data_IF_490847343830
#
_entry.id   IF_490847343830
#
_cell.length_a   1.000
_cell.length_b   1.000
_cell.length_c   1.000
_cell.angle_alpha   90.00
_cell.angle_beta   90.00
_cell.angle_gamma   90.00
#
_symmetry.space_group_name_H-M   'P 1'
#
loop_
_entity.id
_entity.type
_entity.pdbx_description
1 polymer ?
#
# COMPACT_ATOMS: atom_id res chain seq x y z
N UNK A 1 2.86 -3.85 -25.80
CA UNK A 1 2.69 -3.09 -24.51
C UNK A 1 2.23 -1.32 -24.66
N UNK A 2 0.94 -1.29 -23.76
CA UNK A 2 1.03 -0.07 -23.52
C UNK A 2 1.75 0.33 -23.13
N UNK A 3 2.01 2.10 -23.64
CA UNK A 3 2.40 2.90 -22.76
C UNK A 3 1.41 3.57 -21.19
N UNK A 4 1.99 4.04 -20.56
CA UNK A 4 1.57 5.07 -19.39
C UNK A 4 -0.10 5.35 -19.78
N UNK A 5 -0.05 6.13 -20.92
CA UNK A 5 -0.81 6.54 -21.65
C UNK A 5 -2.05 5.70 -22.65
N UNK A 6 -1.75 4.54 -22.70
CA UNK A 6 -2.51 3.87 -23.41
C UNK A 6 -2.53 3.61 -24.41
N UNK A 7 -1.49 4.25 -25.45
CA UNK A 7 -0.77 3.93 -26.48
C UNK A 7 0.44 3.01 -26.83
N UNK A 8 -0.02 1.86 -27.67
CA UNK A 8 1.38 1.23 -28.09
C UNK A 8 2.98 1.81 -28.31
N UNK A 9 3.33 0.90 -27.29
CA UNK A 9 4.66 1.32 -27.36
C UNK A 9 5.51 1.77 -28.75
N UNK A 10 6.65 2.53 -29.07
CA UNK A 10 6.68 2.82 -30.16
C UNK A 10 7.67 1.88 -31.51
N UNK A 11 7.81 0.77 -30.27
CA UNK A 11 8.41 -0.55 -30.97
C UNK A 11 7.72 -1.52 -31.11
N UNK A 12 6.71 -1.06 -30.92
CA UNK A 12 5.20 -2.31 -30.69
C UNK A 12 4.57 -1.99 -32.28
N UNK A 13 4.59 -0.61 -32.50
CA UNK A 13 4.08 0.18 -33.52
C UNK A 13 5.05 0.18 -34.49
N UNK A 14 6.28 0.48 -34.21
CA UNK A 14 6.98 0.14 -36.08
C UNK A 14 7.08 -1.44 -36.09
N UNK A 15 6.67 -2.43 -35.30
CA UNK A 15 7.04 -3.88 -35.73
C UNK A 15 5.39 -3.85 -36.36
N UNK A 16 4.17 -3.54 -36.12
CA UNK A 16 2.89 -3.27 -36.96
C UNK A 16 2.95 -2.67 -38.12
N UNK A 17 3.46 -1.09 -38.16
CA UNK A 17 3.65 -0.58 -39.30
C UNK A 17 4.55 -1.77 -40.64
N UNK A 18 5.45 -1.98 -40.55
CA UNK A 18 6.15 -2.76 -41.56
C UNK A 18 5.78 -4.44 -41.70
N UNK A 19 4.86 -4.75 -41.57
CA UNK A 19 4.14 -6.05 -41.94
C UNK A 19 3.08 -6.53 -42.10
N UNK A 20 1.71 -5.55 -42.40
CA UNK A 20 0.40 -6.09 -42.70
C UNK A 20 0.20 -6.73 -44.24
N UNK A 21 1.19 -5.60 -44.87
CA UNK A 21 1.07 -5.38 -46.31
C UNK A 21 1.83 -6.44 -47.30
N UNK A 22 2.85 -6.72 -46.74
CA UNK A 22 4.19 -7.53 -47.42
C UNK A 22 3.92 -8.65 -47.06
N UNK A 23 2.63 -9.08 -46.03
CA UNK A 23 2.37 -10.52 -45.90
C UNK A 23 0.73 -11.23 -46.29
N UNK A 24 0.12 -10.74 -46.75
CA UNK A 24 -0.95 -10.95 -47.45
C UNK A 24 -2.46 -11.59 -46.03
N UNK A 25 -1.86 -10.67 -45.38
CA UNK A 25 -3.11 -10.75 -44.08
C UNK A 25 -3.69 -9.66 -44.08
N UNK A 26 -4.85 -10.24 -43.84
CA UNK A 26 -6.49 -8.78 -43.17
C UNK A 26 -6.28 -7.86 -42.43
N UNK A 27 -5.99 -6.73 -42.58
CA UNK A 27 -5.51 -5.99 -41.75
C UNK A 27 -7.09 -5.91 -40.23
N UNK A 28 -6.89 -6.49 -39.24
CA UNK A 28 -8.06 -6.55 -38.81
C UNK A 28 -7.39 -5.36 -37.33
N UNK A 29 -8.73 -4.50 -36.96
CA UNK A 29 -8.16 -3.89 -35.45
C UNK A 29 -8.02 -5.01 -34.55
N UNK A 30 -6.36 -5.37 -33.65
CA UNK A 30 -6.41 -6.49 -32.87
C UNK A 30 -5.84 -5.24 -31.77
N UNK A 31 -6.07 -5.47 -30.74
CA UNK A 31 -5.21 -5.85 -29.06
C UNK A 31 -4.23 -6.10 -28.75
N UNK A 32 -3.15 -5.88 -28.61
CA UNK A 32 -1.94 -6.26 -28.10
C UNK A 32 -2.18 -6.71 -26.61
N UNK A 33 -3.16 -8.22 -25.81
CA UNK A 33 -2.78 -8.29 -24.76
C UNK A 33 -1.85 -9.15 -24.10
N UNK A 34 -0.82 -8.83 -22.89
CA UNK A 34 -0.33 -8.67 -22.43
C UNK A 34 -0.33 -9.45 -20.57
N UNK A 35 -0.58 -10.73 -20.51
CA UNK A 35 -0.81 -10.99 -19.23
C UNK A 35 0.45 -10.63 -17.86
N UNK A 36 0.41 -9.27 -17.17
CA UNK A 36 1.11 -9.10 -16.48
C UNK A 36 0.89 -10.29 -14.74
N UNK A 37 0.95 -10.91 -14.65
CA UNK A 37 0.89 -11.02 -13.28
C UNK A 37 0.40 -10.42 -12.36
N UNK A 38 -0.31 -10.83 -11.38
CA UNK A 38 -0.98 -9.53 -10.33
C UNK A 38 0.32 -9.55 -9.39
N UNK A 39 0.89 -8.46 -8.48
CA UNK A 39 1.44 -8.36 -7.57
C UNK A 39 0.66 -7.33 -6.70
N UNK A 40 0.45 -8.40 -5.73
CA UNK A 40 -0.33 -7.65 -4.65
C UNK A 40 0.27 -6.10 -3.43
N UNK A 41 1.59 -6.54 -3.71
CA UNK A 41 2.30 -4.93 -3.40
C UNK A 41 2.44 -4.07 -4.13
N UNK A 42 2.00 -4.12 -5.28
CA UNK A 42 1.28 -2.92 -6.25
C UNK A 42 -0.09 -2.43 -5.85
N UNK A 43 -0.10 -0.89 -5.41
CA UNK A 43 -0.92 -0.15 -5.03
C UNK A 43 -2.23 0.38 -6.21
N UNK A 44 -1.33 0.82 -7.35
CA UNK A 44 -2.00 0.62 -8.83
C UNK A 44 -2.74 -0.71 -9.29
N UNK A 45 -2.32 -1.83 -8.71
CA UNK A 45 -2.73 -3.35 -8.88
C UNK A 45 -3.69 -3.26 -8.35
N UNK A 46 -3.81 -3.47 -6.88
CA UNK A 46 -4.34 -3.24 -6.10
C UNK A 46 -6.09 -2.45 -6.28
N UNK A 47 -5.71 -0.76 -6.24
CA UNK A 47 -6.73 -0.04 -6.59
C UNK A 47 -7.49 -0.60 -7.87
N UNK A 48 -7.18 -1.15 -8.93
CA UNK A 48 -7.50 -1.81 -10.47
C UNK A 48 -8.56 -2.71 -10.09
N UNK A 49 -7.95 -3.49 -9.42
CA UNK A 49 -9.28 -4.77 -8.42
C UNK A 49 -9.81 -4.30 -7.75
N UNK A 50 -9.86 -3.45 -6.49
CA UNK A 50 -10.73 -2.80 -5.58
C UNK A 50 -11.63 -1.98 -6.47
N UNK A 51 -11.12 -1.22 -7.40
CA UNK A 51 -12.26 -0.52 -8.13
C UNK A 51 -13.32 -0.99 -8.79
N UNK A 52 -12.78 -2.25 -9.32
CA UNK A 52 -13.60 -3.16 -9.83
C UNK A 52 -14.97 -3.60 -8.87
N UNK A 53 -14.49 -4.01 -7.45
CA UNK A 53 -15.03 -4.46 -6.70
C UNK A 53 -15.86 -3.34 -6.29
N UNK A 54 -15.69 -2.26 -6.53
CA UNK A 54 -16.94 -1.16 -6.11
C UNK A 54 -16.52 -0.67 -5.09
N UNK A 55 -15.46 -0.46 -4.64
CA UNK A 55 -14.65 -0.02 -3.56
C UNK A 55 -14.57 1.65 -3.54
N UNK A 56 -14.99 2.04 -2.48
CA UNK A 56 -15.33 3.88 -2.43
C UNK A 56 -14.67 4.48 -1.53
N UNK A 57 -13.21 4.61 -1.90
CA UNK A 57 -12.13 5.27 -0.78
C UNK A 57 -12.60 6.46 0.04
N UNK A 58 -12.11 7.02 0.93
CA UNK A 58 -12.67 8.34 1.27
C UNK A 58 -11.25 9.48 1.13
N UNK A 59 -10.53 8.25 1.76
CA UNK A 59 -9.24 9.31 2.30
C UNK A 59 -7.86 9.33 1.10
N UNK A 60 -7.66 10.87 0.42
CA UNK A 60 -6.78 10.72 -0.74
C UNK A 60 -5.32 10.88 -0.45
N UNK A 61 -4.31 10.61 -0.86
CA UNK A 61 -3.25 10.48 -1.25
C UNK A 61 -2.04 11.97 -1.22
N UNK A 62 -1.20 12.28 -0.81
CA UNK A 62 -0.66 13.74 -0.74
C UNK A 62 -0.88 14.23 -1.78
N UNK A 63 -0.25 13.59 -2.81
CA UNK A 63 -0.02 13.85 -4.36
C UNK A 63 -1.75 14.58 -4.81
N UNK A 64 -2.78 14.20 -4.56
CA UNK A 64 -4.57 14.34 -4.45
C UNK A 64 -4.60 15.38 -3.85
N UNK A 65 -4.34 15.57 -2.47
CA UNK A 65 -4.32 16.93 -2.29
C UNK A 65 -3.93 18.03 -2.40
N UNK A 66 -2.66 17.80 -3.43
CA UNK A 66 -1.78 18.95 -3.85
C UNK A 66 -2.44 19.25 -4.97
N UNK A 67 -2.47 18.28 -5.83
CA UNK A 67 -3.28 18.38 -6.85
C UNK A 67 -4.72 19.78 -7.25
N UNK A 68 -5.56 19.52 -6.18
CA UNK A 68 -6.62 20.02 -5.87
C UNK A 68 -6.50 21.32 -5.04
N UNK A 69 -5.63 21.39 -4.34
CA UNK A 69 -4.50 22.87 -3.74
C UNK A 69 -4.36 24.04 -4.93
N UNK A 70 -3.68 23.40 -6.19
CA UNK A 70 -3.30 23.70 -7.01
C UNK A 70 -3.60 23.54 -8.68
N UNK A 71 -5.12 23.56 -8.71
CA UNK A 71 -6.01 23.47 -9.32
C UNK A 71 -5.91 22.84 -10.64
N UNK A 72 -4.54 21.94 -10.80
CA UNK A 72 -4.20 20.85 -11.34
C UNK A 72 -5.05 19.77 -12.46
N UNK A 73 -4.57 19.45 -13.34
CA UNK A 73 -5.78 18.25 -13.54
C UNK A 73 -5.42 16.66 -12.67
N UNK A 74 -7.02 16.69 -11.97
CA UNK A 74 -7.37 15.55 -11.46
C UNK A 74 -7.83 13.97 -12.31
N UNK A 75 -7.64 14.18 -13.62
CA UNK A 75 -7.99 13.06 -14.50
C UNK A 75 -7.56 11.51 -13.54
N UNK A 76 -6.20 12.00 -14.07
CA UNK A 76 -5.42 10.93 -12.68
C UNK A 76 -5.72 10.19 -11.70
N UNK A 77 -6.02 11.21 -10.64
CA UNK A 77 -6.48 11.09 -9.46
C UNK A 77 -7.96 10.73 -9.24
N UNK A 78 -9.06 11.28 -10.19
CA UNK A 78 -9.77 10.12 -9.82
C UNK A 78 -10.04 8.53 -9.65
N UNK A 79 -9.26 7.61 -10.38
CA UNK A 79 -9.03 6.55 -10.15
C UNK A 79 -7.52 6.19 -8.87
N UNK A 80 -6.80 6.80 -9.28
CA UNK A 80 -5.35 6.64 -8.50
C UNK A 80 -4.78 7.66 -7.51
N UNK A 81 -5.56 8.44 -6.98
CA UNK A 81 -5.32 9.60 -6.16
C UNK A 81 -5.68 9.15 -4.83
N UNK A 82 -6.01 7.64 -4.53
CA UNK A 82 -6.79 7.41 -3.28
C UNK A 82 -5.28 6.49 -2.55
N UNK A 83 -5.17 6.33 -0.88
CA UNK A 83 -4.45 5.52 -0.30
C UNK A 83 -4.86 4.40 0.07
N UNK A 84 -4.26 3.23 0.14
CA UNK A 84 -4.55 2.00 0.37
C UNK A 84 -4.37 1.66 1.57
N UNK A 85 -4.50 2.42 2.78
CA UNK A 85 -4.66 2.86 4.36
C UNK A 85 -5.79 1.61 4.32
N UNK A 86 -5.55 0.90 5.66
CA UNK A 86 -6.39 -0.04 6.47
C UNK A 86 -8.29 0.98 6.52
N UNK A 87 -8.12 2.31 6.73
CA UNK A 87 -9.27 3.15 6.90
C UNK A 87 -10.13 3.05 5.49
N UNK A 88 -9.11 3.07 4.33
CA UNK A 88 -9.98 3.18 2.86
C UNK A 88 -10.31 2.22 2.96
N UNK A 89 -9.47 0.80 3.10
CA UNK A 89 -9.95 -1.03 2.66
C UNK A 89 -10.96 -1.02 3.36
N UNK A 90 -11.34 -0.76 4.72
CA UNK A 90 -12.77 -0.64 5.36
C UNK A 90 -13.96 -0.55 4.60
N UNK A 91 -13.65 0.70 3.17
CA UNK A 91 -14.89 0.83 2.81
C UNK A 91 -15.39 -0.15 1.63
N UNK A 92 -14.76 -1.32 1.77
CA UNK A 92 -15.27 -2.33 0.73
C UNK A 92 -16.24 -2.74 0.66
N UNK A 93 -17.33 -2.96 -0.15
CA UNK A 93 -18.31 -3.21 0.30
C UNK A 93 -18.76 -4.84 1.00
N UNK A 94 -19.42 -4.79 1.81
CA UNK A 94 -19.80 -6.57 2.26
C UNK A 94 -20.13 -8.12 1.89
N UNK A 95 -20.56 -7.30 0.72
CA UNK A 95 -21.30 -7.97 -0.56
C UNK A 95 -19.99 -8.27 -1.80
N UNK A 96 -18.81 -7.93 -1.63
CA UNK A 96 -17.62 -7.67 -2.20
C UNK A 96 -17.17 -9.63 -2.27
N UNK A 97 -16.72 -10.28 -3.71
CA UNK A 97 -16.20 -11.29 -3.54
C UNK A 97 -15.01 -11.83 -2.94
N UNK A 98 -14.98 -12.71 -2.25
CA UNK A 98 -14.46 -12.64 -0.90
C UNK A 98 -12.86 -12.90 -1.27
N UNK A 99 -12.19 -13.19 -2.49
CA UNK A 99 -11.00 -12.50 -2.76
C UNK A 99 -10.26 -11.43 -2.58
N UNK A 100 -11.25 -10.20 -2.61
CA UNK A 100 -10.73 -8.85 -2.18
C UNK A 100 -11.41 -8.71 -0.86
N UNK A 101 -11.94 -9.49 -0.19
CA UNK A 101 -11.64 -9.00 1.16
C UNK A 101 -10.53 -10.34 1.87
N UNK A 102 -9.73 -11.01 0.75
CA UNK A 102 -8.46 -11.89 0.93
C UNK A 102 -7.22 -11.09 0.54
N UNK A 103 -7.66 -9.87 -0.29
CA UNK A 103 -7.10 -9.00 -0.66
C UNK A 103 -6.33 -7.83 0.39
N UNK A 104 -7.87 -8.00 0.88
CA UNK A 104 -7.74 -6.79 1.93
C UNK A 104 -6.93 -7.12 3.54
N UNK A 105 -6.97 -8.16 3.74
CA UNK A 105 -6.52 -8.90 4.83
C UNK A 105 -5.16 -8.53 5.01
N UNK A 106 -4.94 -9.32 3.27
CA UNK A 106 -3.32 -9.52 2.80
C UNK A 106 -2.57 -8.15 3.19
N UNK A 107 -2.72 -7.26 2.73
CA UNK A 107 -2.41 -5.76 2.83
C UNK A 107 -1.84 -5.16 3.65
N UNK A 108 -3.26 -5.61 4.85
CA UNK A 108 -3.37 -5.23 6.04
C UNK A 108 -2.54 -5.74 7.04
N UNK A 109 -2.12 -7.06 6.71
CA UNK A 109 -1.14 -8.05 7.70
C UNK A 109 0.01 -8.39 6.88
N UNK A 110 0.50 -7.47 5.72
CA UNK A 110 1.70 -7.88 5.14
C UNK A 110 2.63 -6.16 5.49
N UNK A 111 2.24 -5.14 6.14
CA UNK A 111 2.69 -4.20 6.90
C UNK A 111 2.73 -4.63 8.15
N UNK A 112 2.16 -5.22 9.15
CA UNK A 112 2.52 -5.86 10.45
C UNK A 112 3.61 -7.09 10.36
N UNK A 113 3.85 -7.89 9.29
CA UNK A 113 4.82 -8.62 8.80
C UNK A 113 6.20 -7.75 9.09
N UNK A 114 5.93 -6.50 7.88
CA UNK A 114 7.06 -5.67 7.48
C UNK A 114 7.36 -5.51 9.02
N UNK A 115 6.50 -4.84 9.84
CA UNK A 115 6.82 -3.95 11.18
C UNK A 115 7.53 -4.90 12.26
N UNK A 116 7.26 -5.79 12.20
CA UNK A 116 7.76 -7.09 13.06
C UNK A 116 9.42 -7.65 12.86
N UNK A 117 9.12 -7.72 11.44
CA UNK A 117 10.70 -8.26 10.80
C UNK A 117 11.71 -7.01 10.93
N UNK A 118 11.28 -5.41 11.03
CA UNK A 118 12.18 -4.65 11.27
C UNK A 118 12.58 -4.47 12.81
N UNK A 119 11.62 -4.89 13.33
CA UNK A 119 11.86 -5.57 15.31
C UNK A 119 12.76 -6.51 15.51
N UNK A 120 12.76 -7.59 14.90
CA UNK A 120 13.63 -8.69 14.89
C UNK A 120 15.05 -8.26 14.65
N UNK A 121 15.16 -7.98 13.40
CA UNK A 121 16.93 -7.51 12.94
C UNK A 121 17.30 -6.18 13.53
N UNK A 122 16.35 -5.27 14.63
CA UNK A 122 16.70 -4.04 15.32
C UNK A 122 17.19 -5.14 16.90
N UNK A 123 16.54 -6.37 17.03
CA UNK A 123 16.84 -7.19 18.52
C UNK A 123 18.43 -7.22 18.59
N UNK A 124 19.18 -6.78 19.98
CA UNK A 124 20.19 -7.05 19.82
C UNK A 124 20.02 -8.42 21.08
N UNK A 125 20.70 -9.43 20.60
CA UNK A 125 20.59 -11.20 21.70
C UNK A 125 21.72 -10.61 22.57
N UNK A 126 22.74 -10.09 22.41
CA UNK A 126 23.51 -9.41 23.84
C UNK A 126 23.17 -8.89 24.78
N UNK A 127 22.03 -7.92 24.63
CA UNK A 127 21.73 -6.87 25.44
C UNK A 127 20.41 -7.30 25.87
N UNK A 128 19.67 -8.81 25.06
CA UNK A 128 18.21 -8.83 25.73
C UNK A 128 16.97 -8.05 24.61
N UNK A 129 17.50 -6.89 24.12
CA UNK A 129 16.73 -5.31 23.79
C UNK A 129 17.33 -4.90 22.20
N UNK A 130 15.88 -3.99 22.31
CA UNK A 130 15.75 -3.07 21.07
C UNK A 130 16.50 -2.33 21.04
N UNK A 131 17.76 -1.19 20.42
CA UNK A 131 18.04 -0.31 20.73
C UNK A 131 18.13 0.83 19.52
N UNK A 132 16.39 1.37 19.47
CA UNK A 132 16.14 2.18 18.71
C UNK A 132 17.18 3.80 19.21
N UNK A 133 17.09 4.82 18.01
CA UNK A 133 17.76 6.11 17.94
C UNK A 133 16.57 6.73 18.29
N UNK A 134 16.98 8.21 18.91
CA UNK A 134 15.85 9.22 19.50
C UNK A 134 16.10 10.82 19.03
N UNK A 135 15.93 11.14 17.97
CA UNK A 135 16.43 12.72 17.48
C UNK A 135 15.47 13.43 18.48
N UNK A 136 16.36 14.60 19.38
CA UNK A 136 15.38 15.38 20.25
C UNK A 136 14.57 16.58 19.40
N UNK A 137 15.55 16.76 18.14
CA UNK A 137 14.80 17.81 17.18
C UNK A 137 14.70 17.40 16.07
N UNK A 138 14.06 16.13 15.72
CA UNK A 138 13.76 15.78 14.92
C UNK A 138 12.86 16.11 13.71
N UNK A 139 12.08 17.01 13.81
CA UNK A 139 11.11 17.29 12.96
C UNK A 139 11.12 18.89 13.24
N UNK A 140 10.54 19.69 12.22
CA UNK A 140 10.24 20.88 11.86
C UNK A 140 9.62 21.42 13.57
N UNK A 141 8.82 21.00 14.08
CA UNK A 141 8.03 20.60 15.14
C UNK A 141 8.12 20.90 16.39
N UNK A 142 9.84 20.71 16.48
CA UNK A 142 10.80 20.36 17.79
C UNK A 142 10.20 19.26 18.38
N UNK A 143 9.86 18.26 17.85
CA UNK A 143 9.21 16.79 18.04
C UNK A 143 10.46 16.03 17.88
N UNK A 144 10.91 15.12 19.08
CA UNK A 144 11.49 14.06 18.98
C UNK A 144 11.10 13.04 17.74
N UNK A 145 12.08 12.33 16.81
CA UNK A 145 12.22 11.43 15.88
C UNK A 145 12.38 10.22 16.26
N UNK A 146 11.92 8.82 16.15
CA UNK A 146 12.39 7.41 16.48
C UNK A 146 12.83 6.64 15.32
N UNK A 147 13.77 6.24 14.90
CA UNK A 147 14.59 5.64 14.19
C UNK A 147 15.23 4.24 14.52
N UNK A 148 15.29 3.24 13.48
CA UNK A 148 16.24 1.91 13.69
C UNK A 148 15.46 1.18 15.42
N UNK A 149 14.69 1.20 15.23
CA UNK A 149 13.40 1.48 14.84
C UNK A 149 12.27 2.13 15.13
N UNK A 150 11.53 2.81 14.10
CA UNK A 150 10.53 3.60 15.32
C UNK A 150 9.64 2.92 16.43
N UNK A 151 10.03 3.14 17.83
CA UNK A 151 9.30 3.11 18.86
C UNK A 151 8.09 4.11 19.15
N UNK A 152 8.21 4.71 18.37
CA UNK A 152 7.14 6.13 18.19
C UNK A 152 5.60 5.36 17.90
N UNK A 153 5.78 3.91 16.86
CA UNK A 153 4.71 3.88 15.70
C UNK A 153 4.48 2.13 16.49
N UNK A 154 4.75 1.90 17.50
CA UNK A 154 3.87 0.31 17.92
C UNK A 154 2.54 1.14 18.02
N UNK A 155 1.90 -0.26 17.76
CA UNK A 155 0.09 -0.45 17.47
C UNK A 155 -0.55 0.15 18.64
N UNK A 156 -1.57 0.99 18.73
CA UNK A 156 -2.16 1.22 19.87
C UNK A 156 -3.39 -0.07 20.11
N UNK A 157 -3.77 -1.11 20.81
CA UNK A 157 -4.54 -1.92 21.68
C UNK A 157 -5.92 -1.44 21.08
N UNK A 158 -7.24 -1.70 19.70
CA UNK A 158 -7.84 -1.02 19.21
C UNK A 158 -9.34 -1.37 20.00
N UNK A 159 -10.14 -0.12 20.58
CA UNK A 159 -11.16 -0.26 21.22
C UNK A 159 -12.39 0.10 20.65
N UNK A 160 -13.59 -0.78 21.07
CA UNK A 160 -15.02 -0.35 19.87
C UNK A 160 -14.53 -0.81 18.78
N UNK A 161 -15.91 0.13 18.18
CA UNK A 161 -15.90 -0.31 16.36
C UNK A 161 -14.41 -1.05 16.08
N UNK A 162 -13.45 -0.30 16.31
CA UNK A 162 -11.65 -0.42 15.67
C UNK A 162 -11.73 -2.05 16.25
N UNK A 163 -12.06 -2.30 17.20
CA UNK A 163 -11.51 -3.61 17.34
C UNK A 163 -11.99 -4.85 16.46
N UNK A 164 -13.16 -4.59 15.47
CA UNK A 164 -13.39 -5.08 14.70
C UNK A 164 -12.79 -5.48 13.18
N UNK A 165 -11.78 -3.92 13.02
CA UNK A 165 -11.22 -4.38 12.11
C UNK A 165 -10.02 -5.43 11.86
N UNK A 166 -10.10 -5.44 10.50
CA UNK A 166 -9.04 -6.61 10.30
C UNK A 166 -7.43 -6.55 10.65
N UNK A 167 -7.12 -7.53 11.66
CA UNK A 167 -5.99 -7.39 11.88
C UNK A 167 -5.22 -6.56 13.10
N UNK A 168 -7.02 -6.15 13.49
CA UNK A 168 -6.90 -5.66 15.17
C UNK A 168 -6.44 -6.61 16.32
N UNK A 169 -7.03 -7.53 16.33
CA UNK A 169 -6.30 -8.76 16.96
C UNK A 169 -4.63 -8.57 17.30
N UNK A 170 -4.20 -8.34 16.70
CA UNK A 170 -2.28 -8.56 16.31
C UNK A 170 -2.10 -7.38 16.71
N UNK A 171 -2.32 -6.40 16.70
CA UNK A 171 -2.18 -5.07 17.56
C UNK A 171 -1.71 -5.36 18.99
N UNK A 172 -2.84 -5.96 20.01
CA UNK A 172 -2.80 -5.84 21.46
C UNK A 172 -1.35 -6.60 21.23
N UNK A 173 -1.02 -7.87 20.88
CA UNK A 173 -0.27 -9.03 20.48
C UNK A 173 1.07 -8.17 20.52
N UNK A 174 1.51 -7.31 19.11
CA UNK A 174 2.32 -6.52 18.83
C UNK A 174 3.51 -5.82 20.01
N UNK A 175 2.19 -5.28 20.50
CA UNK A 175 2.08 -4.31 21.83
C UNK A 175 2.71 -4.55 22.78
N UNK A 176 2.36 -6.22 23.12
CA UNK A 176 2.79 -7.06 24.35
C UNK A 176 4.56 -7.73 24.35
N UNK A 177 4.62 -7.44 23.21
CA UNK A 177 6.49 -7.78 22.81
C UNK A 177 7.11 -6.83 23.24
N UNK A 178 6.84 -5.48 23.35
CA UNK A 178 7.53 -4.35 24.19
C UNK A 178 7.27 -4.54 25.99
N UNK A 179 8.31 -4.93 26.66
CA UNK A 179 8.29 -4.63 28.32
C UNK A 179 9.34 -4.05 28.66
N UNK A 180 9.23 -3.74 29.61
CA UNK A 180 10.03 -3.34 30.26
C UNK A 180 11.42 -4.63 31.09
N UNK A 181 12.35 -4.12 31.23
CA UNK A 181 13.52 -5.34 32.03
C UNK A 181 12.50 -5.25 33.46
N UNK A 182 13.20 -6.81 34.17
CA UNK A 182 12.93 -6.75 35.17
C UNK A 182 12.93 -5.84 35.99
N UNK A 183 11.97 -4.90 36.91
CA UNK A 183 12.77 -4.59 37.81
C UNK A 183 12.50 -2.80 37.39
N UNK A 184 11.95 -2.60 36.16
CA UNK A 184 11.33 -1.12 35.71
C UNK A 184 9.87 -1.27 35.00
N UNK A 185 9.52 -0.18 35.01
CA UNK A 185 8.15 0.18 34.42
C UNK A 185 8.18 0.50 33.06
N UNK A 186 7.53 0.46 32.03
CA UNK A 186 7.02 1.46 30.90
C UNK A 186 6.20 2.18 31.13
#
# INVERSE_FOLDING_TARGET
VLTKTGKLHSKDFRWLEGKPEDQGYDVYPFTLIEYEPFNPSSPKQCIDLLWEAGWKPTEQTKGHKKAIRNRDDLSHYKRYGWTVSEENLNTLPSDAPIAFHSLVAYISLARRVSTLQEWLDAFNHETGGIHGTINSIGTWTHRCSHTSPNQGNIPSVPHGPDALKIGAEYAGRMRALWKARDGLRL
#
